data_IF_786209015554
#
_entry.id   IF_786209015554
#
_cell.length_a   1.000
_cell.length_b   1.000
_cell.length_c   1.000
_cell.angle_alpha   90.00
_cell.angle_beta   90.00
_cell.angle_gamma   90.00
#
_symmetry.space_group_name_H-M   'P 1'
#
loop_
_entity.id
_entity.type
_entity.pdbx_description
1 polymer ?
#
# COMPACT_ATOMS: atom_id res chain seq x y z
N UNK A 1 18.30 -23.17 74.97
CA UNK A 1 17.39 -23.02 73.79
C UNK A 1 18.45 -22.86 72.80
N UNK A 2 18.27 -23.99 72.02
CA UNK A 2 17.50 -24.35 70.93
C UNK A 2 18.89 -23.94 69.64
N UNK A 3 19.73 -24.33 69.00
CA UNK A 3 19.31 -25.42 67.69
C UNK A 3 18.09 -24.30 66.89
N UNK A 4 18.32 -24.37 65.32
CA UNK A 4 18.11 -24.63 64.32
C UNK A 4 18.69 -24.23 62.99
N UNK A 5 18.87 -24.97 61.84
CA UNK A 5 19.31 -25.07 60.19
C UNK A 5 18.23 -24.74 59.67
N UNK A 6 18.10 -24.12 58.72
CA UNK A 6 16.35 -24.24 57.52
C UNK A 6 17.10 -22.96 56.95
N UNK A 7 17.25 -23.35 55.59
CA UNK A 7 17.22 -22.24 54.29
C UNK A 7 15.76 -22.54 53.89
N UNK A 8 15.22 -21.17 53.75
CA UNK A 8 14.00 -21.12 52.43
C UNK A 8 13.53 -19.07 52.30
N UNK A 9 14.05 -18.69 51.03
CA UNK A 9 13.17 -17.72 50.45
C UNK A 9 14.11 -17.29 49.06
N UNK A 10 14.41 -18.12 48.68
CA UNK A 10 14.35 -17.58 46.88
C UNK A 10 13.04 -16.66 46.52
N UNK A 11 13.89 -15.39 46.02
CA UNK A 11 13.07 -14.07 45.37
C UNK A 11 14.34 -13.43 44.62
N UNK A 12 14.28 -14.31 43.61
CA UNK A 12 14.64 -13.69 42.21
C UNK A 12 13.87 -12.46 42.06
N UNK A 13 13.91 -11.42 41.29
CA UNK A 13 13.07 -10.55 40.97
C UNK A 13 11.84 -11.16 40.46
N UNK A 14 10.94 -11.22 40.33
CA UNK A 14 9.84 -11.23 39.79
C UNK A 14 10.16 -10.12 38.25
N UNK A 15 10.32 -10.93 37.29
CA UNK A 15 10.07 -10.64 36.04
C UNK A 15 8.29 -10.97 35.97
N UNK A 16 7.52 -9.80 35.02
CA UNK A 16 6.96 -10.12 34.44
C UNK A 16 5.38 -8.92 33.14
N UNK A 17 5.93 -9.02 32.17
CA UNK A 17 5.56 -7.97 31.13
C UNK A 17 5.85 -6.28 31.04
N UNK A 18 7.07 -6.47 30.17
CA UNK A 18 6.57 -5.79 28.63
C UNK A 18 5.75 -4.88 28.41
N UNK A 19 5.95 -3.21 28.65
CA UNK A 19 5.54 -2.60 27.77
C UNK A 19 5.90 -2.40 26.64
N UNK A 20 5.40 -3.55 26.13
CA UNK A 20 5.84 -3.57 24.02
C UNK A 20 4.67 -2.68 24.12
N UNK A 21 4.50 -1.37 24.26
CA UNK A 21 4.51 -0.02 23.64
C UNK A 21 5.24 0.17 22.65
N UNK A 22 4.35 -0.01 21.34
CA UNK A 22 5.99 0.19 19.97
C UNK A 22 5.19 1.30 20.52
N UNK A 23 6.88 1.65 20.42
CA UNK A 23 7.61 3.19 20.98
C UNK A 23 7.39 4.15 19.87
N UNK A 24 6.19 4.82 18.92
CA UNK A 24 6.54 5.49 18.26
C UNK A 24 6.92 6.23 18.70
N UNK A 25 7.78 7.07 18.96
CA UNK A 25 8.22 8.14 19.53
C UNK A 25 9.65 8.51 19.39
N UNK A 26 10.36 8.17 18.32
CA UNK A 26 11.55 8.71 17.75
C UNK A 26 11.25 8.63 16.49
N UNK A 27 10.91 8.80 15.27
CA UNK A 27 10.95 9.02 14.03
C UNK A 27 11.40 10.46 13.99
N UNK A 28 12.64 10.25 13.55
CA UNK A 28 13.75 11.48 13.01
C UNK A 28 13.18 11.71 11.35
N UNK A 29 11.88 11.19 11.02
CA UNK A 29 11.73 11.24 9.82
C UNK A 29 10.94 13.05 9.98
N UNK A 30 11.06 13.60 9.71
CA UNK A 30 10.79 15.03 9.33
C UNK A 30 9.19 15.31 9.34
N UNK A 31 8.46 15.24 9.96
CA UNK A 31 7.01 15.54 10.07
C UNK A 31 6.08 16.74 9.01
N UNK A 32 6.92 16.81 7.67
CA UNK A 32 6.16 17.19 7.02
C UNK A 32 6.05 16.83 5.84
N UNK A 33 5.84 15.33 5.58
CA UNK A 33 5.34 14.70 4.09
C UNK A 33 4.52 13.85 4.78
N UNK A 34 3.83 13.89 5.71
CA UNK A 34 2.17 12.98 6.40
C UNK A 34 0.89 13.82 5.57
N UNK A 35 1.20 14.57 4.81
CA UNK A 35 -0.07 15.41 4.23
C UNK A 35 -0.02 15.26 2.63
N UNK A 36 0.76 14.11 1.82
CA UNK A 36 0.34 14.01 0.65
C UNK A 36 -0.11 12.24 0.56
N UNK A 37 -1.47 12.40 0.14
CA UNK A 37 -2.03 10.58 -0.05
C UNK A 37 -1.02 10.43 -0.65
N UNK A 38 -0.06 10.60 -2.07
CA UNK A 38 0.43 9.63 -2.79
C UNK A 38 1.73 8.87 -2.31
N UNK A 39 2.37 9.59 -1.08
CA UNK A 39 3.72 9.18 -0.20
C UNK A 39 3.54 7.55 -0.05
N UNK A 40 4.52 6.92 -0.69
CA UNK A 40 4.86 5.64 -0.04
C UNK A 40 4.90 5.24 1.18
N UNK A 41 4.55 4.04 1.68
CA UNK A 41 4.55 4.05 2.86
C UNK A 41 6.53 4.07 3.61
N UNK A 42 6.44 4.48 4.73
CA UNK A 42 7.62 4.73 5.23
C UNK A 42 8.18 3.47 6.10
N UNK A 43 8.93 2.62 5.82
CA UNK A 43 9.62 1.37 6.81
C UNK A 43 10.19 1.82 7.96
N UNK A 44 10.17 1.58 8.95
CA UNK A 44 11.39 1.73 9.62
C UNK A 44 12.29 0.40 9.71
N UNK A 45 13.40 1.27 9.63
CA UNK A 45 14.73 1.17 8.76
C UNK A 45 15.76 1.31 9.93
N UNK A 46 15.26 1.88 11.15
CA UNK A 46 15.92 1.81 12.27
C UNK A 46 16.70 0.47 12.96
N UNK A 47 17.91 0.50 13.48
CA UNK A 47 18.83 -0.53 13.92
C UNK A 47 18.11 -1.69 14.79
N UNK A 48 17.23 -0.98 15.67
CA UNK A 48 16.72 -2.35 16.45
C UNK A 48 15.70 -3.28 15.54
N UNK A 49 15.25 -3.00 14.82
CA UNK A 49 14.53 -4.10 13.86
C UNK A 49 15.73 -5.09 13.27
N UNK A 50 16.71 -4.79 13.25
CA UNK A 50 17.91 -5.48 12.46
C UNK A 50 17.81 -5.62 10.91
N UNK A 51 17.02 -5.12 10.66
CA UNK A 51 17.21 -4.96 9.00
C UNK A 51 18.71 -4.52 8.56
N UNK A 52 18.81 -4.99 7.25
CA UNK A 52 20.19 -4.25 6.73
C UNK A 52 19.76 -3.42 6.06
N UNK A 53 20.77 -2.29 5.50
CA UNK A 53 20.18 -1.04 4.49
C UNK A 53 20.33 -2.46 2.88
N UNK A 54 20.35 -3.49 2.70
CA UNK A 54 20.22 -4.14 2.01
C UNK A 54 18.44 -4.46 1.61
N UNK A 55 18.02 -4.19 0.85
CA UNK A 55 16.60 -4.94 0.72
C UNK A 55 15.86 -5.67 1.71
N UNK A 56 14.89 -4.97 2.06
CA UNK A 56 13.80 -4.82 3.32
C UNK A 56 12.19 -5.63 2.85
N UNK A 57 12.59 -6.85 3.49
CA UNK A 57 11.18 -7.45 3.77
C UNK A 57 10.25 -7.29 4.97
N UNK A 58 9.18 -6.46 4.82
CA UNK A 58 8.82 -6.59 6.00
C UNK A 58 6.87 -7.25 6.20
N UNK A 59 6.59 -8.32 7.36
CA UNK A 59 5.07 -8.40 7.27
C UNK A 59 4.70 -7.91 7.80
N UNK A 60 3.59 -6.90 8.35
CA UNK A 60 2.90 -6.49 9.34
C UNK A 60 1.57 -7.46 9.46
N UNK A 61 1.13 -8.12 10.78
CA UNK A 61 0.32 -8.37 10.77
C UNK A 61 -0.86 -7.74 11.82
N UNK A 62 -1.77 -7.45 11.99
CA UNK A 62 -2.82 -6.47 12.71
C UNK A 62 -3.46 -7.53 13.62
N UNK A 63 -4.27 -7.45 15.00
CA UNK A 63 -5.06 -8.29 15.36
C UNK A 63 -5.74 -8.72 14.94
N UNK A 64 -7.20 -8.23 13.84
CA UNK A 64 -8.25 -8.96 13.32
C UNK A 64 -8.07 -9.85 12.21
N UNK A 65 -6.47 -9.68 12.08
CA UNK A 65 -6.05 -11.13 11.17
C UNK A 65 -5.07 -10.47 9.46
N UNK A 66 -5.87 -9.08 9.43
CA UNK A 66 -5.42 -8.41 7.97
C UNK A 66 -3.71 -8.29 8.14
N UNK A 67 -3.04 -8.80 6.75
CA UNK A 67 -1.99 -8.71 6.60
C UNK A 67 -1.33 -7.72 5.47
N UNK A 68 -0.51 -6.79 6.10
CA UNK A 68 0.33 -5.70 4.84
C UNK A 68 1.63 -6.55 4.41
N UNK A 69 2.38 -6.86 3.51
CA UNK A 69 3.85 -6.32 3.08
C UNK A 69 4.05 -5.89 2.50
N UNK A 70 5.78 -5.38 2.95
CA UNK A 70 6.53 -4.08 2.30
C UNK A 70 7.35 -4.64 1.94
N UNK A 71 7.73 -4.23 0.68
CA UNK A 71 9.03 -4.23 0.26
C UNK A 71 9.69 -3.54 -0.48
N UNK A 72 11.00 -2.81 0.75
CA UNK A 72 11.82 -2.29 -0.27
C UNK A 72 13.35 -2.68 -0.44
N UNK A 73 13.38 -2.20 -1.85
CA UNK A 73 14.26 -3.21 -2.82
C UNK A 73 15.66 -2.82 -3.01
N UNK A 74 15.40 -1.06 -2.53
CA UNK A 74 16.58 -0.17 -2.86
C UNK A 74 17.26 0.15 -1.21
N UNK A 75 16.40 -0.14 -0.48
CA UNK A 75 17.37 0.35 0.67
C UNK A 75 17.18 1.82 1.31
N UNK A 76 16.09 2.47 0.81
CA UNK A 76 16.11 3.88 1.10
C UNK A 76 15.14 4.86 2.34
N UNK A 77 14.49 3.11 2.63
CA UNK A 77 13.40 3.33 3.86
C UNK A 77 12.18 3.63 3.37
N UNK A 78 11.78 4.05 2.34
CA UNK A 78 10.39 4.00 2.04
C UNK A 78 9.60 2.55 1.30
N UNK A 79 8.83 1.89 1.14
CA UNK A 79 8.45 0.71 0.08
C UNK A 79 8.67 1.04 -1.06
N UNK A 80 8.73 0.17 -1.61
CA UNK A 80 9.03 -0.03 -3.24
C UNK A 80 7.58 -0.59 -3.83
N UNK A 81 7.21 -1.30 -2.53
CA UNK A 81 5.84 -2.51 -2.98
C UNK A 81 5.20 -2.58 -1.59
N UNK A 82 3.55 -2.35 -1.75
CA UNK A 82 2.61 -2.67 -0.54
C UNK A 82 1.72 -3.32 -1.00
N UNK A 83 1.36 -5.15 -0.60
CA UNK A 83 0.41 -5.55 -0.30
C UNK A 83 -0.29 -5.49 0.92
N UNK A 84 -1.46 -5.20 0.61
CA UNK A 84 -2.49 -5.55 1.78
C UNK A 84 -3.56 -6.62 1.40
N UNK A 85 -3.75 -7.26 2.68
CA UNK A 85 -4.88 -8.29 2.49
C UNK A 85 -5.72 -7.64 4.11
N UNK A 86 -6.76 -6.82 3.54
CA UNK A 86 -7.45 -6.12 4.45
C UNK A 86 -8.74 -7.05 4.96
N UNK A 87 -9.33 -8.09 4.66
CA UNK A 87 -10.34 -8.77 5.04
C UNK A 87 -9.83 -10.26 5.66
N UNK A 88 -8.35 -10.76 5.41
CA UNK A 88 -8.17 -11.82 6.24
C UNK A 88 -8.20 -13.16 5.60
N UNK A 89 -8.09 -13.21 4.00
CA UNK A 89 -8.83 -14.20 3.55
C UNK A 89 -8.12 -14.76 2.36
N UNK A 90 -6.54 -14.24 2.75
CA UNK A 90 -5.15 -14.28 2.24
C UNK A 90 -4.96 -14.12 0.82
N UNK A 91 -5.78 -13.11 -0.04
CA UNK A 91 -6.06 -12.91 -1.24
C UNK A 91 -5.17 -11.02 -1.05
N UNK A 92 -4.89 -10.02 -1.92
CA UNK A 92 -4.52 -9.04 -1.88
C UNK A 92 -5.54 -8.53 -2.05
N UNK A 93 -6.28 -7.60 -1.60
CA UNK A 93 -7.04 -6.54 -1.81
C UNK A 93 -6.52 -5.31 -2.66
N UNK A 94 -5.61 -4.79 -2.00
CA UNK A 94 -4.75 -3.94 -2.58
C UNK A 94 -3.72 -3.94 -2.98
N UNK A 95 -2.69 -3.63 -3.86
CA UNK A 95 -1.30 -3.24 -4.27
C UNK A 95 -0.83 -2.34 -4.62
N UNK A 96 0.08 -1.58 -3.98
CA UNK A 96 0.81 -0.06 -4.68
C UNK A 96 2.47 -0.32 -4.68
N UNK A 97 2.36 0.43 -5.63
CA UNK A 97 4.50 0.57 -6.26
C UNK A 97 4.30 1.97 -6.40
N UNK A 98 6.09 1.65 -6.14
CA UNK A 98 6.51 2.74 -6.32
C UNK A 98 7.81 2.43 -7.17
N UNK A 99 7.38 2.51 -8.77
CA UNK A 99 8.43 1.82 -9.34
C UNK A 99 9.56 2.78 -9.78
N UNK A 100 9.87 4.13 -9.65
CA UNK A 100 11.05 4.41 -9.68
C UNK A 100 11.89 4.70 -8.48
N UNK A 101 11.58 4.66 -7.17
CA UNK A 101 11.86 5.04 -6.70
C UNK A 101 12.43 6.64 -5.37
N UNK A 102 11.24 7.54 -5.91
CA UNK A 102 10.87 8.50 -5.26
C UNK A 102 10.51 8.36 -3.91
N UNK A 103 9.77 7.62 -3.64
CA UNK A 103 8.99 7.68 -2.03
C UNK A 103 7.70 8.07 -2.48
N UNK A 104 7.18 8.28 -3.84
CA UNK A 104 5.60 7.91 -4.23
C UNK A 104 4.89 6.83 -4.64
N UNK A 105 3.93 6.60 -4.54
CA UNK A 105 3.49 5.25 -5.58
C UNK A 105 2.76 6.17 -6.78
N UNK A 106 3.36 4.96 -7.65
CA UNK A 106 3.26 5.44 -9.42
C UNK A 106 1.79 4.54 -9.32
N UNK A 107 1.48 3.41 -8.77
CA UNK A 107 0.88 2.53 -9.26
C UNK A 107 -0.03 1.46 -8.33
N UNK A 108 -1.58 2.13 -8.29
CA UNK A 108 -2.56 1.15 -7.26
C UNK A 108 -3.40 0.09 -7.98
N UNK A 109 -3.95 -0.69 -7.43
CA UNK A 109 -4.54 -1.49 -8.24
C UNK A 109 -5.71 -2.28 -6.91
N UNK A 110 -6.54 -2.69 -7.31
CA UNK A 110 -8.06 -3.36 -6.36
C UNK A 110 -8.45 -4.10 -6.33
N UNK A 111 -8.46 -5.41 -5.63
CA UNK A 111 -9.25 -6.33 -5.60
C UNK A 111 -10.40 -5.71 -4.64
N UNK A 112 -11.87 -5.66 -5.44
CA UNK A 112 -13.04 -5.10 -4.19
C UNK A 112 -14.28 -5.81 -4.40
N UNK A 113 -14.03 -7.17 -4.49
CA UNK A 113 -14.94 -8.33 -4.49
C UNK A 113 -14.40 -9.50 -3.98
N UNK A 114 -13.28 -9.69 -3.71
CA UNK A 114 -11.79 -10.27 -3.11
C UNK A 114 -11.76 -11.43 -3.87
N UNK A 115 -12.19 -11.63 -5.20
CA UNK A 115 -12.20 -12.97 -5.82
C UNK A 115 -10.86 -13.56 -6.32
N UNK A 116 -9.78 -12.06 -6.26
CA UNK A 116 -8.60 -12.27 -6.45
C UNK A 116 -8.17 -12.11 -8.11
N UNK A 117 -8.88 -11.53 -8.33
CA UNK A 117 -8.83 -10.57 -9.91
C UNK A 117 -9.03 -8.75 -9.12
N UNK A 118 -8.46 -8.49 -10.39
CA UNK A 118 -8.29 -6.33 -10.03
C UNK A 118 -9.45 -6.14 -10.69
N UNK A 119 -10.36 -5.77 -10.07
CA UNK A 119 -11.32 -4.81 -10.34
C UNK A 119 -11.19 -3.62 -10.88
N UNK A 120 -10.14 -2.62 -10.26
CA UNK A 120 -9.59 -1.48 -10.88
C UNK A 120 -8.08 -1.08 -10.44
N UNK A 121 -8.25 -0.14 -10.86
CA UNK A 121 -6.54 0.27 -10.89
C UNK A 121 -5.99 1.77 -11.52
N UNK A 122 -4.85 2.68 -10.98
CA UNK A 122 -4.69 3.96 -11.15
C UNK A 122 -3.32 3.62 -11.59
N UNK A 123 -2.85 4.84 -12.29
CA UNK A 123 -1.39 5.01 -12.70
C UNK A 123 -1.12 6.64 -12.70
N UNK A 124 0.19 6.59 -12.03
CA UNK A 124 0.61 8.49 -12.53
C UNK A 124 2.24 7.79 -13.24
N UNK A 125 2.19 8.34 -14.85
CA UNK A 125 2.85 7.55 -15.78
C UNK A 125 3.77 8.73 -15.79
N UNK A 126 4.02 9.88 -14.92
CA UNK A 126 5.02 10.70 -15.18
C UNK A 126 5.51 11.59 -14.18
N UNK A 127 5.17 10.99 -13.04
CA UNK A 127 5.59 11.29 -11.14
C UNK A 127 4.66 12.14 -10.79
N UNK A 128 4.45 13.01 -11.18
CA UNK A 128 3.16 14.48 -10.53
C UNK A 128 3.02 14.60 -9.32
N UNK A 129 2.53 13.25 -9.37
CA UNK A 129 1.55 12.74 -7.89
C UNK A 129 -0.11 12.49 -8.45
N UNK A 130 0.07 13.27 -9.76
CA UNK A 130 -1.57 13.03 -10.46
C UNK A 130 -1.89 11.43 -11.36
N UNK A 131 -2.94 10.53 -11.00
CA UNK A 131 -2.54 9.41 -11.39
C UNK A 131 -3.35 10.03 -13.45
N UNK A 132 -2.89 9.43 -14.32
CA UNK A 132 -3.19 9.67 -15.42
C UNK A 132 -3.75 8.64 -16.37
N UNK A 133 -3.82 7.17 -16.15
CA UNK A 133 -4.36 6.66 -16.02
C UNK A 133 -5.26 5.69 -15.29
N UNK A 134 -6.66 5.27 -15.90
CA UNK A 134 -7.16 4.99 -15.12
C UNK A 134 -7.92 3.09 -15.31
N UNK A 135 -8.09 2.07 -14.55
CA UNK A 135 -8.83 1.09 -14.86
C UNK A 135 -10.03 0.62 -13.95
N UNK A 136 -10.72 -0.05 -14.83
CA UNK A 136 -12.12 -0.54 -14.44
C UNK A 136 -12.32 -1.86 -14.73
N UNK A 137 -12.63 -2.61 -14.17
CA UNK A 137 -13.39 -4.32 -14.66
C UNK A 137 -14.29 -4.26 -13.73
N UNK A 138 -15.60 -4.63 -14.61
CA UNK A 138 -17.37 -4.22 -13.82
C UNK A 138 -17.97 -5.68 -14.31
N UNK A 139 -17.23 -6.77 -14.28
CA UNK A 139 -17.37 -7.99 -14.31
C UNK A 139 -16.97 -8.87 -13.58
N UNK A 140 -15.40 -8.91 -12.79
CA UNK A 140 -14.35 -9.06 -12.43
C UNK A 140 -14.20 -10.91 -13.09
N UNK A 141 -13.78 -10.31 -14.37
CA UNK A 141 -12.98 -11.45 -14.87
C UNK A 141 -11.49 -11.30 -15.06
N UNK A 142 -11.07 -10.47 -14.65
CA UNK A 142 -9.67 -9.89 -14.49
C UNK A 142 -8.97 -9.42 -15.86
N UNK A 143 -10.28 -8.75 -16.91
CA UNK A 143 -9.55 -7.74 -17.77
C UNK A 143 -10.56 -6.73 -18.08
N UNK A 144 -9.28 -5.17 -18.03
CA UNK A 144 -10.20 -4.29 -18.51
C UNK A 144 -10.92 -3.96 -18.85
N UNK A 145 -12.20 -3.50 -18.08
CA UNK A 145 -13.77 -3.39 -19.77
C UNK A 145 -13.56 -1.76 -19.86
N UNK A 146 -12.88 -0.53 -19.21
CA UNK A 146 -12.77 0.86 -19.35
C UNK A 146 -11.27 1.21 -18.62
N UNK A 147 -10.88 1.73 -19.58
CA UNK A 147 -9.48 2.62 -19.47
C UNK A 147 -9.68 3.93 -19.90
N UNK A 148 -9.05 4.66 -19.58
CA UNK A 148 -9.43 6.33 -19.44
C UNK A 148 -7.95 6.80 -18.92
N UNK A 149 -7.63 7.53 -20.02
CA UNK A 149 -6.21 8.30 -20.30
C UNK A 149 -6.02 9.95 -20.50
N UNK A 150 -5.30 10.33 -19.62
CA UNK A 150 -4.66 11.69 -20.01
C UNK A 150 -3.31 12.01 -20.45
N UNK A 151 -3.07 12.13 -21.73
CA UNK A 151 -2.18 12.07 -22.07
C UNK A 151 -1.09 13.16 -22.31
N UNK A 152 -2.05 14.68 -21.87
CA UNK A 152 -1.41 16.22 -21.82
C UNK A 152 -1.02 16.39 -20.40
N UNK A 153 -1.99 15.51 -19.57
CA UNK A 153 -1.56 15.49 -18.18
C UNK A 153 -2.17 16.93 -17.53
N UNK A 154 -3.61 17.33 -18.03
CA UNK A 154 -4.09 18.96 -17.67
C UNK A 154 -4.97 18.50 -16.71
N UNK A 155 -4.80 17.36 -16.46
CA UNK A 155 -6.26 16.79 -15.56
C UNK A 155 -7.46 16.11 -16.01
N UNK A 156 -7.35 15.72 -17.29
CA UNK A 156 -8.97 15.50 -17.93
C UNK A 156 -8.46 14.27 -18.81
N UNK A 157 -9.31 13.42 -18.93
CA UNK A 157 -9.45 12.62 -19.95
C UNK A 157 -9.32 12.75 -21.55
N UNK A 158 -8.31 12.37 -21.97
CA UNK A 158 -7.97 12.89 -23.76
C UNK A 158 -8.88 11.35 -24.30
N UNK A 159 -8.77 10.32 -24.01
CA UNK A 159 -9.86 9.03 -24.40
C UNK A 159 -9.56 8.34 -23.75
N UNK A 160 -11.04 7.29 -24.26
CA UNK A 160 -11.17 5.88 -23.32
C UNK A 160 -11.45 4.75 -24.12
N UNK A 161 -10.82 3.73 -23.65
CA UNK A 161 -10.91 2.84 -24.44
C UNK A 161 -12.08 1.53 -23.64
N UNK A 162 -12.82 1.11 -24.09
CA UNK A 162 -13.98 0.14 -23.97
C UNK A 162 -13.78 -1.06 -24.72
N UNK A 163 -13.87 -2.12 -23.87
CA UNK A 163 -14.55 -3.50 -23.71
C UNK A 163 -16.01 -3.60 -23.22
N UNK A 164 -17.17 -3.84 -24.62
CA UNK A 164 -18.42 -4.09 -24.07
C UNK A 164 -18.74 -5.39 -24.30
N UNK A 165 -18.29 -5.73 -24.74
CA UNK A 165 -18.79 -7.36 -24.73
C UNK A 165 -18.02 -8.05 -24.05
N UNK A 166 -17.10 -7.77 -23.34
CA UNK A 166 -15.86 -8.47 -21.87
C UNK A 166 -15.46 -9.99 -22.85
N UNK A 167 -14.85 -9.61 -23.77
CA UNK A 167 -13.93 -10.79 -24.63
C UNK A 167 -12.15 -10.19 -24.55
N UNK A 168 -12.34 -9.55 -23.46
CA UNK A 168 -10.48 -8.91 -23.50
C UNK A 168 -10.22 -8.17 -24.22
N UNK A 169 -10.76 -8.12 -25.66
CA UNK A 169 -10.13 -7.14 -26.88
C UNK A 169 -10.89 -5.63 -26.82
N UNK A 170 -10.45 -4.68 -26.86
CA UNK A 170 -11.09 -3.45 -27.19
C UNK A 170 -12.35 -3.15 -27.91
N UNK A 171 -13.30 -2.88 -27.76
CA UNK A 171 -14.09 -2.43 -28.91
C UNK A 171 -14.07 -0.96 -29.29
N UNK A 172 -14.40 -0.19 -28.01
CA UNK A 172 -14.32 1.14 -28.51
C UNK A 172 -13.38 2.35 -28.41
N UNK A 173 -13.31 3.17 -28.70
CA UNK A 173 -11.79 4.34 -28.44
C UNK A 173 -12.55 5.61 -28.70
N UNK A 174 -13.24 6.08 -27.60
CA UNK A 174 -14.50 7.22 -27.48
C UNK A 174 -13.35 8.59 -27.14
N UNK A 175 -13.47 9.64 -27.42
CA UNK A 175 -12.26 10.85 -27.45
C UNK A 175 -13.98 11.97 -26.79
N UNK A 176 -14.04 12.54 -25.65
CA UNK A 176 -14.31 13.52 -25.46
C UNK A 176 -14.60 14.65 -26.09
N UNK A 177 -16.12 15.07 -26.07
CA UNK A 177 -16.45 16.29 -27.20
C UNK A 177 -15.80 17.33 -26.71
N UNK A 178 -15.67 17.57 -25.32
CA UNK A 178 -15.11 18.57 -24.76
C UNK A 178 -13.94 18.12 -23.54
N UNK A 179 -12.71 18.93 -24.26
CA UNK A 179 -12.00 18.59 -23.14
C UNK A 179 -12.14 19.17 -21.61
N UNK A 180 -11.77 18.26 -20.62
CA UNK A 180 -12.08 19.07 -19.72
C UNK A 180 -13.22 18.43 -18.54
N UNK A 181 -13.27 17.11 -18.54
CA UNK A 181 -13.98 16.06 -17.48
C UNK A 181 -12.63 16.17 -16.23
N UNK A 182 -12.70 16.83 -15.23
CA UNK A 182 -11.91 16.45 -14.42
C UNK A 182 -12.07 15.39 -13.53
N UNK A 183 -11.61 13.87 -13.79
CA UNK A 183 -12.38 12.92 -12.83
C UNK A 183 -10.99 11.98 -12.07
N UNK A 184 -10.58 12.55 -10.67
CA UNK A 184 -10.39 11.67 -9.46
C UNK A 184 -11.60 10.94 -9.17
N UNK A 185 -11.90 9.93 -9.67
CA UNK A 185 -13.23 9.58 -8.53
C UNK A 185 -12.93 8.95 -7.10
N UNK A 186 -11.83 8.91 -6.99
CA UNK A 186 -10.67 8.59 -5.78
C UNK A 186 -10.06 9.39 -5.31
N UNK A 187 -10.20 10.94 -4.99
CA UNK A 187 -10.03 11.92 -4.42
C UNK A 187 -10.97 11.81 -3.56
N UNK A 188 -10.52 11.38 -2.01
CA UNK A 188 -10.72 11.56 -0.76
C UNK A 188 -11.40 12.85 -0.47
N UNK A 189 -12.69 12.82 0.18
CA UNK A 189 -12.97 13.86 0.45
C UNK A 189 -13.22 14.32 2.12
#
# INVERSE_FOLDING_TARGET
>A
MSSDFTADDTTVPADTTTDEGLGLSDSGLNETGLDDPAAAAPIDTDSDTGLSEDGVLLVEQTLDGATNVYLDSNGDGFADLVVSDLDSDGTADVISADGDGDGRIDTELYDVDGDGLIDAGVQDTNADGVADVFLTDNNADGSPDEVEVDEDYDGAVDYTVRDTDYDGDADEIAVPVTPNTPVNPYAAS
#
